data_IF_939116072884
#
_entry.id   IF_939116072884
#
_cell.length_a   1.000
_cell.length_b   1.000
_cell.length_c   1.000
_cell.angle_alpha   90.00
_cell.angle_beta   90.00
_cell.angle_gamma   90.00
#
_symmetry.space_group_name_H-M   'P 1'
#
loop_
_entity.id
_entity.type
_entity.pdbx_description
1 polymer ?
#
# COMPACT_ATOMS: atom_id res chain seq x y z
N UNK A 1 -9.96 -5.68 12.22
CA UNK A 1 -11.03 -5.68 11.03
C UNK A 1 -10.41 -3.61 10.74
N UNK A 2 -9.92 -3.46 10.59
CA UNK A 2 -9.78 -1.53 10.85
C UNK A 2 -10.46 -0.91 9.79
N UNK A 3 -10.79 0.36 10.22
CA UNK A 3 -11.35 1.12 9.72
C UNK A 3 -10.21 1.81 8.50
N UNK A 4 -11.28 1.67 7.38
CA UNK A 4 -10.55 2.40 6.65
C UNK A 4 -10.67 4.06 5.98
N UNK A 5 -9.47 4.74 6.05
CA UNK A 5 -8.65 6.07 5.83
C UNK A 5 -9.32 7.01 6.13
N UNK A 6 -9.05 7.63 7.14
CA UNK A 6 -9.13 8.95 7.47
C UNK A 6 -7.46 9.96 7.72
N UNK A 7 -7.33 10.83 6.79
CA UNK A 7 -5.84 11.55 6.01
C UNK A 7 -5.17 11.61 7.06
N UNK A 8 -3.73 10.88 6.89
CA UNK A 8 -2.43 11.01 7.65
C UNK A 8 -2.06 11.63 8.07
N UNK A 9 -2.65 12.99 8.79
CA UNK A 9 -2.34 14.36 9.13
C UNK A 9 -2.06 14.58 10.46
N UNK A 10 -2.95 14.05 11.30
CA UNK A 10 -3.45 14.27 12.90
C UNK A 10 -2.83 13.30 13.95
N UNK A 11 -1.69 12.81 13.94
CA UNK A 11 -0.94 12.86 15.39
C UNK A 11 -0.37 14.21 15.61
N UNK A 12 -1.27 14.65 16.90
CA UNK A 12 -0.74 15.86 17.95
C UNK A 12 0.22 15.08 18.87
N UNK A 13 1.27 15.82 18.82
CA UNK A 13 2.23 15.32 20.17
C UNK A 13 3.64 15.57 19.98
N UNK A 14 4.36 15.29 21.02
CA UNK A 14 6.26 15.76 21.55
C UNK A 14 6.63 14.62 20.37
N UNK A 15 6.28 13.44 20.34
CA UNK A 15 6.56 12.38 19.33
C UNK A 15 6.91 12.62 18.07
N UNK A 16 5.32 13.34 18.08
CA UNK A 16 4.76 13.73 16.58
C UNK A 16 6.02 14.73 15.76
N UNK A 17 6.14 15.37 16.34
CA UNK A 17 7.15 16.31 16.06
C UNK A 17 8.52 16.42 15.76
N UNK A 18 9.14 14.83 17.09
CA UNK A 18 10.46 14.52 16.81
C UNK A 18 10.61 13.39 15.38
N UNK A 19 9.42 12.85 15.19
CA UNK A 19 9.24 11.58 14.15
C UNK A 19 9.49 12.82 12.80
N UNK A 20 8.62 13.80 12.48
CA UNK A 20 9.11 14.71 11.82
C UNK A 20 9.92 15.76 11.24
N UNK A 21 11.03 15.68 12.53
CA UNK A 21 12.13 16.49 12.06
C UNK A 21 12.86 15.54 12.39
N UNK A 22 12.77 14.32 12.06
CA UNK A 22 13.81 13.53 11.56
C UNK A 22 13.46 12.91 10.19
N UNK A 23 11.85 12.93 9.65
CA UNK A 23 11.69 13.00 8.43
C UNK A 23 12.39 14.08 7.30
N UNK A 24 12.61 15.00 7.87
CA UNK A 24 12.92 16.37 7.54
C UNK A 24 14.62 16.63 6.61
N UNK A 25 14.89 15.50 8.05
CA UNK A 25 16.24 15.21 7.97
C UNK A 25 16.72 14.09 7.01
N UNK A 26 15.99 13.45 6.61
CA UNK A 26 16.15 11.77 5.92
C UNK A 26 16.16 10.75 6.94
N UNK A 27 16.22 10.99 8.31
CA UNK A 27 16.99 10.46 9.31
C UNK A 27 15.55 9.01 9.40
N UNK A 28 15.17 8.21 8.57
CA UNK A 28 14.10 7.72 8.46
C UNK A 28 14.10 6.71 9.21
N UNK A 29 15.47 5.71 10.05
CA UNK A 29 15.83 4.78 10.79
C UNK A 29 15.06 5.37 12.30
N UNK A 30 15.51 6.54 12.55
CA UNK A 30 14.95 7.27 13.95
C UNK A 30 13.38 7.84 13.71
N UNK A 31 12.80 8.39 12.52
CA UNK A 31 11.49 8.30 12.20
C UNK A 31 10.83 6.97 12.67
N UNK A 32 11.05 5.81 11.74
CA UNK A 32 10.51 4.32 12.14
C UNK A 32 11.03 4.20 12.95
N UNK A 33 11.71 4.47 13.53
CA UNK A 33 11.35 3.61 14.85
C UNK A 33 11.12 4.35 16.76
N UNK A 34 10.77 5.46 15.78
CA UNK A 34 9.91 6.61 17.45
C UNK A 34 8.70 6.03 16.90
N UNK A 35 8.10 6.28 15.97
CA UNK A 35 6.59 5.86 15.25
C UNK A 35 6.23 4.56 15.60
N UNK A 36 7.02 3.58 15.23
CA UNK A 36 6.66 2.07 15.49
C UNK A 36 6.68 1.89 16.79
N UNK A 37 7.61 2.51 17.84
CA UNK A 37 7.01 2.08 19.45
C UNK A 37 5.32 2.73 20.03
N UNK A 38 4.78 3.85 19.26
CA UNK A 38 3.49 3.67 19.79
C UNK A 38 2.51 3.31 18.72
N UNK A 39 3.05 3.02 17.51
CA UNK A 39 2.14 2.15 16.71
C UNK A 39 1.15 0.61 17.05
N UNK A 40 -0.10 1.02 16.88
CA UNK A 40 -0.70 0.28 17.19
C UNK A 40 -1.92 -0.72 16.27
N UNK A 41 -2.15 -1.55 15.81
CA UNK A 41 -2.54 -2.23 14.66
C UNK A 41 -4.26 -2.06 15.53
N UNK A 42 -5.22 -1.99 14.87
CA UNK A 42 -7.01 -2.00 15.18
C UNK A 42 -6.74 -1.55 16.79
N UNK A 43 -5.70 -0.18 17.54
CA UNK A 43 -6.32 0.55 18.31
C UNK A 43 -7.30 0.88 18.56
N UNK A 44 -8.56 1.22 19.48
CA UNK A 44 -9.48 2.29 19.84
C UNK A 44 -9.13 3.72 20.13
N UNK A 45 -7.65 3.45 20.05
CA UNK A 45 -6.66 5.15 20.43
C UNK A 45 -6.86 5.54 19.10
N UNK A 46 -7.00 6.12 18.44
CA UNK A 46 -7.17 7.17 17.36
C UNK A 46 -5.65 8.01 17.22
N UNK A 47 -4.87 7.87 18.33
CA UNK A 47 -3.43 8.51 17.91
C UNK A 47 -2.45 7.19 17.40
N UNK A 48 -2.90 5.89 18.09
CA UNK A 48 -2.02 5.28 17.71
C UNK A 48 -2.52 4.12 16.53
N UNK A 49 -3.75 3.99 16.12
CA UNK A 49 -3.78 4.16 14.86
C UNK A 49 -3.49 4.55 14.04
N UNK A 50 -3.83 6.24 13.74
CA UNK A 50 -2.46 6.97 13.09
C UNK A 50 -1.53 6.66 12.92
N UNK A 51 -1.15 6.38 13.83
CA UNK A 51 1.14 6.07 13.92
C UNK A 51 0.82 4.91 12.95
N UNK A 52 0.49 3.98 13.47
CA UNK A 52 -0.22 2.79 12.57
C UNK A 52 0.10 3.07 11.20
N UNK A 53 -0.94 3.60 10.46
CA UNK A 53 -0.43 4.38 9.32
C UNK A 53 0.51 4.72 9.22
N UNK A 54 1.37 5.91 9.91
CA UNK A 54 1.80 6.93 9.50
C UNK A 54 3.33 5.71 9.14
N UNK A 55 4.01 5.07 10.36
CA UNK A 55 4.67 3.94 10.42
C UNK A 55 5.34 3.26 8.63
N UNK A 56 3.33 2.75 7.57
CA UNK A 56 3.50 2.03 6.81
C UNK A 56 3.82 3.09 5.90
N UNK A 57 3.32 4.28 6.00
CA UNK A 57 4.04 5.55 4.99
C UNK A 57 5.59 6.09 4.76
N UNK A 58 6.10 5.80 5.85
CA UNK A 58 7.56 5.69 6.42
C UNK A 58 8.08 4.76 5.91
N UNK A 59 8.50 3.49 5.86
CA UNK A 59 8.69 2.16 5.68
C UNK A 59 8.82 2.43 3.60
N UNK A 60 7.39 2.96 3.21
CA UNK A 60 7.35 3.25 2.21
C UNK A 60 8.18 4.61 1.33
N UNK A 61 8.32 5.25 2.07
CA UNK A 61 8.77 7.15 1.44
C UNK A 61 10.34 6.47 1.88
N UNK A 62 10.88 5.80 2.80
CA UNK A 62 12.34 4.95 2.64
C UNK A 62 12.89 3.83 1.94
N UNK A 63 11.81 3.50 1.25
CA UNK A 63 12.53 2.77 0.42
C UNK A 63 12.63 0.86 0.93
N UNK A 64 12.12 1.01 2.29
CA UNK A 64 11.96 -0.17 2.58
C UNK A 64 10.71 -1.22 2.21
N UNK A 65 11.08 -1.51 1.06
CA UNK A 65 10.08 -2.36 0.73
C UNK A 65 10.02 -3.87 1.30
N UNK A 66 10.93 -4.33 1.45
CA UNK A 66 11.05 -5.90 1.73
C UNK A 66 10.91 -5.67 3.44
N UNK A 67 10.85 -4.55 4.28
CA UNK A 67 10.23 -4.37 5.62
C UNK A 67 8.84 -4.35 5.44
N UNK A 68 8.39 -3.43 4.46
CA UNK A 68 6.96 -3.39 4.15
C UNK A 68 6.22 -4.85 3.50
N UNK A 69 6.93 -5.56 2.51
CA UNK A 69 6.38 -7.02 2.18
C UNK A 69 5.99 -7.79 3.62
N UNK A 70 7.29 -7.90 4.03
CA UNK A 70 7.05 -8.73 5.63
C UNK A 70 5.83 -8.47 6.50
N UNK A 71 5.47 -7.43 6.42
CA UNK A 71 4.83 -7.08 7.54
C UNK A 71 3.35 -7.04 6.91
N UNK A 72 3.23 -7.07 5.48
CA UNK A 72 2.05 -6.92 4.97
C UNK A 72 1.74 -8.48 4.19
N UNK A 73 2.09 -9.64 5.17
CA UNK A 73 2.09 -10.85 5.23
C UNK A 73 0.59 -10.97 6.39
N UNK A 74 1.03 -10.23 7.48
CA UNK A 74 -0.17 -9.72 8.67
C UNK A 74 -1.03 -8.74 8.30
N UNK A 75 -0.11 -7.37 8.12
CA UNK A 75 -1.05 -6.54 7.94
C UNK A 75 -1.55 -5.94 6.57
N UNK A 76 -2.49 -5.79 6.47
CA UNK A 76 -3.15 -5.36 5.57
C UNK A 76 -3.36 -3.84 5.17
N UNK A 77 -2.58 -2.89 6.42
CA UNK A 77 -2.08 -1.39 5.34
C UNK A 77 -1.06 -1.71 5.27
N UNK A 78 0.19 -2.55 5.71
CA UNK A 78 1.28 -2.58 5.47
C UNK A 78 1.12 -3.50 3.40
N UNK A 79 0.35 -4.17 3.44
CA UNK A 79 0.21 -4.64 2.45
C UNK A 79 -0.56 -4.13 1.21
N UNK A 80 -1.22 -3.39 1.29
CA UNK A 80 -2.19 -2.22 0.48
C UNK A 80 -1.15 -1.00 0.39
N UNK A 81 -0.35 -0.36 1.20
CA UNK A 81 1.14 0.49 1.37
C UNK A 81 2.05 0.00 0.57
N UNK A 82 2.20 -0.90 0.34
CA UNK A 82 2.82 -1.56 -0.89
C UNK A 82 2.47 -1.49 -1.69
N UNK A 83 1.49 -2.36 -2.31
CA UNK A 83 0.89 -2.31 -3.61
C UNK A 83 0.66 -1.11 -3.99
N UNK A 84 -0.35 -0.23 -3.85
CA UNK A 84 0.00 1.20 -4.11
C UNK A 84 1.32 1.73 -4.28
N UNK A 85 2.92 1.56 -3.56
CA UNK A 85 3.54 2.09 -4.04
C UNK A 85 4.48 1.70 -5.54
N UNK A 86 3.80 0.24 -5.31
CA UNK A 86 4.25 -0.48 -6.63
C UNK A 86 3.38 -0.08 -8.14
N UNK A 87 2.20 0.43 -7.51
CA UNK A 87 1.34 0.87 -8.22
C UNK A 87 1.69 2.17 -8.93
N UNK A 88 2.40 3.46 -7.88
CA UNK A 88 2.51 4.68 -8.07
C UNK A 88 4.12 4.82 -8.69
N UNK A 89 4.99 3.65 -8.63
CA UNK A 89 6.10 3.78 -9.24
C UNK A 89 5.89 2.87 -10.85
N UNK A 90 4.87 2.59 -11.09
CA UNK A 90 4.62 1.41 -12.33
C UNK A 90 5.56 0.19 -12.56
N UNK A 91 5.41 -0.61 -11.36
CA UNK A 91 5.96 -1.96 -11.25
C UNK A 91 5.07 -2.98 -11.09
N UNK A 92 4.62 -3.16 -12.58
CA UNK A 92 3.32 -4.45 -12.61
C UNK A 92 3.93 -5.55 -12.57
N UNK A 93 5.42 -6.19 -12.47
CA UNK A 93 5.94 -7.54 -13.02
C UNK A 93 5.49 -7.68 -11.13
N UNK A 94 6.09 -6.99 -9.93
CA UNK A 94 6.01 -6.79 -8.56
C UNK A 94 4.49 -7.21 -8.39
N UNK A 95 3.47 -5.81 -8.68
CA UNK A 95 1.87 -6.54 -8.76
C UNK A 95 1.41 -7.95 -9.20
N UNK A 96 2.17 -8.27 -10.13
CA UNK A 96 1.67 -9.91 -10.92
C UNK A 96 1.98 -10.74 -10.03
N UNK A 97 3.31 -10.46 -9.55
CA UNK A 97 3.95 -11.54 -8.52
C UNK A 97 3.26 -11.81 -7.32
N UNK A 98 2.95 -10.61 -6.53
CA UNK A 98 1.88 -10.46 -5.87
C UNK A 98 0.06 -10.90 -5.89
N UNK A 99 0.18 -10.55 -7.00
CA UNK A 99 -1.09 -11.32 -7.50
C UNK A 99 -1.24 -12.27 -7.73
N UNK A 100 -0.39 -13.19 -7.88
CA UNK A 100 -0.32 -14.84 -8.07
C UNK A 100 -0.14 -15.80 -6.98
N UNK A 101 0.38 -14.67 -5.81
CA UNK A 101 0.03 -15.22 -4.48
C UNK A 101 -0.96 -15.22 -3.49
N UNK A 102 -2.17 -14.51 -4.36
CA UNK A 102 -3.73 -14.82 -3.80
C UNK A 102 -3.70 -12.96 -3.55
N UNK A 103 -2.76 -12.17 -3.90
CA UNK A 103 -3.40 -10.59 -3.47
C UNK A 103 -4.36 -9.93 -4.35
N UNK A 104 -5.57 -10.17 -3.98
CA UNK A 104 -6.28 -9.73 -5.33
C UNK A 104 -6.35 -8.48 -5.03
N UNK A 105 -5.76 -7.27 -4.04
CA UNK A 105 -5.32 -5.95 -4.27
C UNK A 105 -4.53 -5.68 -4.96
N UNK A 106 -3.25 -6.47 -5.50
CA UNK A 106 -2.33 -6.15 -6.36
C UNK A 106 -2.93 -6.46 -7.55
N UNK A 107 -3.83 -7.40 -7.80
CA UNK A 107 -4.19 -7.75 -8.81
C UNK A 107 -5.00 -6.67 -9.81
N UNK A 108 -6.09 -6.05 -8.63
CA UNK A 108 -6.97 -4.80 -9.19
C UNK A 108 -5.99 -3.60 -9.36
N UNK A 109 -5.12 -3.70 -9.19
CA UNK A 109 -3.97 -2.26 -9.28
C UNK A 109 -3.37 -2.63 -10.20
N UNK A 110 -2.80 -3.87 -10.74
CA UNK A 110 -1.90 -4.58 -12.16
C UNK A 110 -2.86 -4.03 -13.25
N UNK A 111 -4.26 -4.34 -12.99
CA UNK A 111 -5.10 -4.28 -14.37
C UNK A 111 -5.57 -3.18 -14.32
N UNK A 112 -5.64 -2.33 -13.48
CA UNK A 112 -5.74 -0.36 -13.41
C UNK A 112 -4.31 0.19 -13.96
N UNK A 113 -3.10 -0.71 -13.85
CA UNK A 113 -1.96 0.15 -14.45
C UNK A 113 -2.15 -0.09 -15.82
N UNK A 114 -2.09 -1.19 -16.10
CA UNK A 114 -1.90 -2.01 -17.50
C UNK A 114 -3.02 -1.18 -18.42
N UNK A 115 -4.61 -0.71 -18.21
CA UNK A 115 -5.38 0.17 -18.36
C UNK A 115 -4.64 1.45 -18.80
N UNK A 116 -4.52 2.14 -17.59
CA UNK A 116 -4.29 3.39 -17.57
C UNK A 116 -2.88 3.58 -18.58
N UNK A 117 -1.99 2.50 -19.29
CA UNK A 117 -1.38 2.41 -20.14
C UNK A 117 -1.83 2.10 -21.42
N UNK A 118 -2.94 2.30 -21.70
CA UNK A 118 -3.46 1.31 -22.77
C UNK A 118 -3.99 -0.09 -23.28
N UNK A 119 -2.92 -1.03 -21.97
CA UNK A 119 -2.84 -2.16 -22.69
C UNK A 119 -3.85 -2.92 -22.21
N UNK A 120 -4.91 -2.64 -23.17
CA UNK A 120 -6.35 -3.66 -22.62
C UNK A 120 -5.92 -4.80 -22.54
N UNK A 121 -5.77 -5.62 -23.53
CA UNK A 121 -5.36 -7.21 -23.74
C UNK A 121 -4.31 -7.74 -22.96
N UNK A 122 -3.70 -7.02 -22.23
CA UNK A 122 -2.50 -7.35 -21.10
C UNK A 122 -3.72 -7.66 -19.83
N UNK A 123 -4.41 -6.26 -19.54
CA UNK A 123 -5.31 -6.24 -18.72
C UNK A 123 -6.08 -7.39 -18.62
N UNK A 124 -6.46 -7.75 -19.49
CA UNK A 124 -7.84 -8.96 -19.88
C UNK A 124 -6.91 -10.62 -19.15
N UNK A 125 -5.84 -10.13 -20.20
CA UNK A 125 -4.44 -11.77 -20.39
C UNK A 125 -4.25 -11.82 -18.35
N UNK A 126 -4.05 -10.93 -17.47
CA UNK A 126 -3.48 -10.95 -16.54
C UNK A 126 -4.61 -11.19 -15.34
N UNK A 127 -6.04 -10.67 -15.92
CA UNK A 127 -7.25 -11.47 -14.84
C UNK A 127 -7.49 -12.88 -14.81
N UNK A 128 -7.28 -13.45 -16.01
CA UNK A 128 -7.58 -14.48 -16.91
C UNK A 128 -6.34 -15.84 -16.61
N UNK A 129 -5.26 -15.17 -16.30
CA UNK A 129 -3.96 -15.83 -16.10
C UNK A 129 -3.85 -16.00 -14.47
N UNK A 130 -4.73 -15.08 -13.63
CA UNK A 130 -4.09 -15.20 -12.27
C UNK A 130 -5.44 -15.20 -11.70
N UNK A 131 -6.64 -15.06 -11.71
CA UNK A 131 -7.89 -15.12 -11.29
C UNK A 131 -9.45 -15.31 -11.99
N UNK A 132 -9.24 -16.00 -12.86
CA UNK A 132 -10.15 -15.87 -14.08
C UNK A 132 -11.52 -15.75 -13.58
N UNK A 133 -12.17 -15.95 -12.17
CA UNK A 133 -13.22 -16.22 -11.19
C UNK A 133 -13.69 -14.77 -10.97
N UNK A 134 -12.97 -14.12 -10.81
CA UNK A 134 -13.03 -12.55 -10.31
C UNK A 134 -13.83 -11.49 -11.22
N UNK A 135 -15.24 -11.53 -11.09
CA UNK A 135 -15.38 -10.65 -11.47
C UNK A 135 -15.27 -9.36 -11.58
N UNK A 136 -15.14 -8.90 -10.59
CA UNK A 136 -14.87 -7.21 -10.10
C UNK A 136 -13.39 -7.28 -11.11
N UNK A 137 -12.38 -8.04 -11.18
CA UNK A 137 -10.93 -7.75 -12.04
C UNK A 137 -12.00 -8.18 -13.42
N UNK A 138 -12.43 -8.64 -13.73
CA UNK A 138 -12.99 -8.78 -15.26
C UNK A 138 -13.98 -7.25 -15.71
N UNK A 139 -14.40 -7.01 -14.73
CA UNK A 139 -15.32 -5.23 -15.11
C UNK A 139 -14.29 -4.11 -15.16
N UNK A 140 -13.32 -4.42 -13.89
CA UNK A 140 -12.71 -3.52 -13.98
C UNK A 140 -11.58 -3.75 -15.49
N UNK A 141 -11.25 -4.64 -15.81
CA UNK A 141 -10.57 -4.63 -16.77
C UNK A 141 -11.18 -4.24 -18.22
N UNK A 142 -12.41 -4.61 -18.44
CA UNK A 142 -13.32 -4.11 -19.27
C UNK A 142 -13.29 -2.95 -19.31
N UNK A 143 -13.73 -1.67 -17.91
CA UNK A 143 -13.98 -0.72 -17.94
C UNK A 143 -13.24 0.13 -19.13
N UNK A 144 -14.11 1.11 -19.85
CA UNK A 144 -13.83 2.01 -20.79
C UNK A 144 -12.19 3.07 -20.28
N UNK A 145 -11.42 3.02 -20.52
CA UNK A 145 -10.05 3.72 -20.25
C UNK A 145 -10.17 5.18 -20.32
N UNK A 146 -10.28 6.26 -18.92
CA UNK A 146 -10.48 7.25 -18.85
C UNK A 146 -9.88 8.16 -19.59
N UNK A 147 -9.69 8.52 -20.86
CA UNK A 147 -8.91 9.63 -21.59
C UNK A 147 -8.57 10.77 -20.93
#
# INVERSE_FOLDING_TARGET
>A
MCPVGRGIHHVRGRSSALVRAAEEQGDWDTAISLIRSVAECDSPDDLKADAHLWHMDLLARAGRLDELATRGETDRHAQRRLDRLLYEEDRDSELRHRALHGDKYALYLLVRLLRERGEQAAAQRAVAEIDETNAYAWQLANEPSAR
#
